data_IF_186495651647
#
_entry.id   IF_186495651647
#
_cell.length_a   1.000
_cell.length_b   1.000
_cell.length_c   1.000
_cell.angle_alpha   90.00
_cell.angle_beta   90.00
_cell.angle_gamma   90.00
#
_symmetry.space_group_name_H-M   'P 1'
#
loop_
_entity.id
_entity.type
_entity.pdbx_description
1 polymer ?
#
# COMPACT_ATOMS: atom_id res chain seq x y z
N UNK A 1 7.06 20.11 -10.96
CA UNK A 1 7.20 19.82 -9.78
C UNK A 1 6.79 18.41 -9.36
N UNK A 2 7.89 17.45 -8.83
CA UNK A 2 7.53 15.93 -8.21
C UNK A 2 6.74 15.79 -7.04
N UNK A 3 5.20 15.88 -7.30
CA UNK A 3 4.57 15.90 -6.39
C UNK A 3 4.80 14.83 -4.93
N UNK A 4 5.89 13.56 -5.27
CA UNK A 4 6.15 12.92 -4.12
C UNK A 4 7.05 13.29 -3.84
N UNK A 5 8.10 14.31 -4.34
CA UNK A 5 9.11 15.02 -3.54
C UNK A 5 8.73 15.76 -2.97
N UNK A 6 7.94 16.37 -3.40
CA UNK A 6 7.42 17.75 -1.94
C UNK A 6 6.41 17.56 -1.21
N UNK A 7 5.86 16.22 -1.10
CA UNK A 7 5.13 15.34 0.02
C UNK A 7 6.29 15.09 1.07
N UNK A 8 7.31 14.31 0.64
CA UNK A 8 8.46 13.78 1.10
C UNK A 8 9.01 15.21 2.20
N UNK A 9 9.39 16.28 1.29
CA UNK A 9 10.01 17.74 1.97
C UNK A 9 9.16 17.98 3.11
N UNK A 10 7.88 18.27 2.52
CA UNK A 10 6.83 18.91 3.62
C UNK A 10 6.68 17.72 4.89
N UNK A 11 6.53 16.64 5.07
CA UNK A 11 6.56 15.47 5.90
C UNK A 11 7.79 15.97 6.99
N UNK A 12 8.88 15.84 6.33
CA UNK A 12 10.35 15.34 6.97
C UNK A 12 10.29 16.98 7.89
N UNK A 13 9.78 18.22 7.21
CA UNK A 13 9.68 19.70 7.96
C UNK A 13 8.64 19.35 9.22
N UNK A 14 7.93 18.52 9.06
CA UNK A 14 6.89 18.55 9.87
C UNK A 14 7.39 17.34 11.04
N UNK A 15 7.88 16.53 10.65
CA UNK A 15 8.56 15.56 11.91
C UNK A 15 9.40 16.65 12.93
N UNK A 16 10.02 17.34 12.11
CA UNK A 16 11.12 18.52 13.08
C UNK A 16 10.06 18.99 13.97
N UNK A 17 9.25 20.07 13.27
CA UNK A 17 8.26 20.65 13.77
C UNK A 17 7.49 20.20 15.30
N UNK A 18 6.42 18.91 14.60
CA UNK A 18 5.50 17.80 15.63
C UNK A 18 5.96 16.99 16.28
N UNK A 19 7.46 16.33 15.83
CA UNK A 19 7.47 15.23 16.58
C UNK A 19 8.49 15.68 17.78
N UNK A 20 9.61 15.84 17.19
CA UNK A 20 10.68 16.48 17.82
C UNK A 20 10.53 17.27 19.17
N UNK A 21 9.61 18.21 18.80
CA UNK A 21 9.45 19.31 19.59
C UNK A 21 8.38 18.92 20.62
N UNK A 22 7.78 17.87 20.73
CA UNK A 22 6.64 17.01 21.81
C UNK A 22 7.20 15.81 22.73
N UNK A 23 8.45 15.48 22.55
CA UNK A 23 9.07 14.75 23.37
C UNK A 23 8.74 13.18 22.58
N UNK A 24 8.37 13.07 21.54
CA UNK A 24 8.25 11.91 21.00
C UNK A 24 6.69 11.70 20.20
N UNK A 25 6.91 10.49 19.01
CA UNK A 25 5.41 10.14 18.45
C UNK A 25 5.54 10.07 16.96
N UNK A 26 4.48 9.73 16.21
CA UNK A 26 4.44 9.51 14.52
C UNK A 26 3.93 10.57 14.24
N UNK A 27 4.35 11.09 12.69
CA UNK A 27 3.22 12.08 11.65
C UNK A 27 2.69 10.82 11.23
N UNK A 28 0.99 11.38 11.47
CA UNK A 28 0.30 10.66 10.35
C UNK A 28 0.12 11.24 9.06
N UNK A 29 0.82 10.88 7.91
CA UNK A 29 0.30 11.54 6.99
C UNK A 29 -0.75 10.84 5.68
N UNK A 30 -2.09 11.91 6.03
CA UNK A 30 -3.36 11.70 5.00
C UNK A 30 -3.21 11.84 3.78
N UNK A 31 -3.61 10.75 2.30
CA UNK A 31 -3.25 11.37 1.48
C UNK A 31 -4.90 11.04 0.89
N UNK A 32 -4.77 10.99 -0.55
CA UNK A 32 -6.37 10.64 -1.45
C UNK A 32 -6.78 9.40 -1.41
N UNK A 33 -5.57 8.85 -2.18
CA UNK A 33 -5.58 7.47 -3.26
C UNK A 33 -4.37 6.51 -2.44
N UNK A 34 -4.65 4.87 -2.61
CA UNK A 34 -4.04 4.14 -2.29
C UNK A 34 -2.99 4.13 -3.38
N UNK A 35 -2.58 5.06 -4.31
CA UNK A 35 -1.55 4.71 -5.24
C UNK A 35 -0.58 5.59 -4.80
N UNK A 36 -1.23 6.90 -3.52
CA UNK A 36 -0.26 7.80 -3.46
C UNK A 36 0.58 7.18 -2.38
N UNK A 37 -0.04 6.28 -1.37
CA UNK A 37 0.13 5.21 0.03
C UNK A 37 1.49 4.56 -0.52
N UNK A 38 1.22 3.76 -2.03
CA UNK A 38 2.14 2.81 -2.44
C UNK A 38 3.17 3.59 -3.04
N UNK A 39 3.22 4.59 -3.14
CA UNK A 39 4.41 5.77 -3.47
C UNK A 39 5.48 6.14 -2.87
N UNK A 40 4.28 6.21 -1.75
CA UNK A 40 5.22 7.07 -0.22
C UNK A 40 5.91 6.27 0.35
N UNK A 41 5.54 5.04 0.25
CA UNK A 41 6.04 3.66 1.24
C UNK A 41 6.93 3.17 0.22
N UNK A 42 7.27 3.67 -1.13
CA UNK A 42 8.12 3.08 -1.93
C UNK A 42 7.65 1.63 -2.77
N UNK A 43 6.89 1.11 -2.84
CA UNK A 43 6.05 -0.22 -3.19
C UNK A 43 5.49 0.15 -4.52
N UNK A 44 5.47 1.57 -5.09
CA UNK A 44 4.39 1.84 -5.87
C UNK A 44 4.71 1.28 -7.53
N UNK A 45 5.94 0.78 -7.74
CA UNK A 45 5.83 -0.05 -9.01
C UNK A 45 5.08 -1.15 -8.82
N UNK A 46 5.52 -1.80 -7.62
CA UNK A 46 4.55 -3.47 -7.27
C UNK A 46 3.01 -3.02 -7.23
N UNK A 47 2.46 -2.02 -7.04
CA UNK A 47 1.29 -1.49 -6.93
C UNK A 47 0.34 -1.12 -7.98
N UNK A 48 1.36 -0.77 -9.00
CA UNK A 48 0.80 -0.49 -10.71
C UNK A 48 1.01 -1.58 -10.90
N UNK A 49 1.90 -2.44 -11.19
CA UNK A 49 2.07 -3.57 -11.56
C UNK A 49 0.85 -4.91 -11.61
N UNK A 50 0.44 -5.08 -10.09
CA UNK A 50 -0.78 -5.35 -9.62
C UNK A 50 -1.66 -5.29 -10.15
N UNK A 51 -2.55 -3.27 -9.87
CA UNK A 51 -3.39 -2.73 -10.74
C UNK A 51 -3.76 -3.27 -12.52
N UNK A 52 -2.11 -2.80 -13.11
CA UNK A 52 -2.36 -2.79 -14.55
C UNK A 52 -2.82 -4.32 -14.89
N UNK A 53 -1.96 -5.33 -14.32
CA UNK A 53 -1.99 -7.47 -14.88
C UNK A 53 -2.84 -7.96 -14.30
N UNK A 54 -3.81 -7.77 -13.08
CA UNK A 54 -4.33 -8.71 -12.05
C UNK A 54 -6.15 -8.55 -13.20
N UNK A 55 -5.77 -7.31 -13.61
CA UNK A 55 -7.14 -6.78 -13.72
C UNK A 55 -8.52 -6.75 -12.71
N UNK A 56 -7.72 -6.43 -11.26
CA UNK A 56 -8.99 -6.74 -10.39
C UNK A 56 -9.87 -5.23 -10.57
N UNK A 57 -11.01 -5.25 -10.16
CA UNK A 57 -11.79 -4.37 -10.03
C UNK A 57 -11.69 -3.19 -9.50
N UNK A 58 -11.59 -1.68 -9.84
CA UNK A 58 -11.28 -0.93 -9.84
C UNK A 58 -12.10 -0.47 -8.25
N UNK A 59 -13.20 -0.90 -8.06
CA UNK A 59 -13.80 -1.31 -6.22
C UNK A 59 -13.18 -1.74 -5.44
N UNK A 60 -12.49 -3.05 -5.84
CA UNK A 60 -12.01 -3.77 -5.42
C UNK A 60 -10.28 -3.69 -5.38
N UNK A 61 -9.96 -2.60 -6.21
CA UNK A 61 -8.54 -2.85 -6.25
C UNK A 61 -7.68 -2.03 -4.50
N UNK A 62 -8.78 -1.75 -3.85
CA UNK A 62 -8.19 -0.51 -2.35
C UNK A 62 -8.34 -2.11 -1.44
N UNK A 63 -9.26 -2.91 -1.50
CA UNK A 63 -9.23 -4.23 -0.68
C UNK A 63 -8.25 -5.18 -1.04
N UNK A 64 -8.27 -5.49 -2.33
CA UNK A 64 -7.91 -6.64 -2.65
C UNK A 64 -6.15 -6.77 -3.08
N UNK A 65 -5.88 -5.11 -2.59
CA UNK A 65 -3.99 -5.30 -2.67
C UNK A 65 -3.64 -4.48 -1.36
N UNK A 66 -4.08 -3.70 -0.60
CA UNK A 66 -3.87 -3.13 0.67
C UNK A 66 -4.31 -3.08 1.60
N UNK A 67 -5.33 -4.32 1.36
CA UNK A 67 -5.77 -4.57 3.21
C UNK A 67 -4.72 -5.29 4.49
N UNK A 68 -4.84 -4.56 5.14
CA UNK A 68 -4.36 -5.25 6.37
C UNK A 68 -4.59 -6.55 6.98
N UNK A 69 -6.02 -6.65 6.39
CA UNK A 69 -6.21 -8.29 6.47
C UNK A 69 -6.28 -9.42 5.50
N UNK A 70 -5.35 -10.17 5.58
CA UNK A 70 -4.36 -10.51 4.57
C UNK A 70 -6.12 -11.60 3.45
N UNK A 71 -7.11 -12.04 3.93
CA UNK A 71 -8.35 -13.02 3.77
C UNK A 71 -8.99 -11.62 2.86
N UNK A 72 -8.79 -10.33 2.63
CA UNK A 72 -9.66 -9.29 2.20
C UNK A 72 -8.62 -8.97 1.06
N UNK A 73 -7.55 -9.66 0.72
CA UNK A 73 -6.48 -9.37 -0.18
C UNK A 73 -7.18 -10.19 -1.31
N UNK A 74 -6.57 -9.74 -2.56
CA UNK A 74 -7.27 -10.64 -4.08
C UNK A 74 -6.44 -11.95 -3.97
N UNK A 75 -6.62 -13.27 -4.32
CA UNK A 75 -6.16 -14.58 -4.29
C UNK A 75 -4.73 -14.79 -5.03
N UNK A 76 -4.65 -13.82 -5.70
CA UNK A 76 -3.33 -13.86 -6.53
C UNK A 76 -2.25 -13.28 -5.76
N UNK A 77 -2.48 -11.81 -5.12
CA UNK A 77 -1.77 -10.91 -4.48
C UNK A 77 -1.60 -11.54 -3.17
N UNK A 78 -2.75 -12.02 -2.50
CA UNK A 78 -2.93 -12.82 -0.91
C UNK A 78 -1.44 -14.40 -1.15
N UNK A 79 -1.80 -14.83 -2.74
CA UNK A 79 -0.41 -15.69 -2.41
C UNK A 79 0.84 -15.35 -2.77
N UNK A 80 1.30 -14.32 -3.31
CA UNK A 80 2.23 -13.45 -3.52
C UNK A 80 3.16 -13.01 -1.96
N UNK A 81 1.86 -12.39 -1.17
CA UNK A 81 1.98 -11.76 0.21
C UNK A 81 2.61 -13.24 1.21
N UNK A 82 2.00 -14.03 0.62
CA UNK A 82 2.09 -15.55 1.61
C UNK A 82 3.45 -16.01 1.80
N UNK A 83 4.13 -16.00 0.59
CA UNK A 83 5.39 -16.38 0.35
C UNK A 83 6.88 -15.32 0.60
N UNK A 84 6.35 -14.04 0.40
CA UNK A 84 7.23 -13.20 0.54
C UNK A 84 7.25 -12.80 2.28
N UNK A 85 5.59 -12.77 2.88
CA UNK A 85 5.99 -13.21 4.08
C UNK A 85 6.29 -13.78 5.03
N UNK A 86 6.41 -15.18 4.25
CA UNK A 86 7.12 -16.65 4.98
C UNK A 86 8.42 -16.24 5.14
N UNK A 87 9.03 -15.73 3.78
CA UNK A 87 10.33 -15.49 3.83
C UNK A 87 10.87 -14.56 4.61
N UNK A 88 10.31 -13.14 4.85
CA UNK A 88 10.52 -12.38 6.07
C UNK A 88 10.73 -12.80 7.32
N UNK A 89 9.59 -13.69 7.87
CA UNK A 89 9.70 -14.28 8.83
C UNK A 89 10.94 -15.23 9.21
N UNK A 90 11.50 -15.72 8.36
CA UNK A 90 12.45 -17.00 8.34
C UNK A 90 13.84 -15.95 8.66
N UNK A 91 13.75 -14.61 8.31
CA UNK A 91 15.02 -13.76 8.37
C UNK A 91 14.37 -12.59 9.46
N UNK A 92 13.30 -13.05 10.18
CA UNK A 92 13.17 -11.80 11.21
C UNK A 92 13.34 -12.73 12.49
N UNK A 93 14.36 -11.94 13.53
CA UNK A 93 15.02 -12.46 14.50
C UNK A 93 14.07 -12.51 16.02
N UNK A 94 12.47 -11.78 15.70
CA UNK A 94 11.47 -12.13 16.63
C UNK A 94 10.69 -13.56 15.78
N UNK A 95 11.02 -13.89 14.82
CA UNK A 95 9.97 -15.07 14.41
C UNK A 95 10.20 -16.40 15.15
N UNK A 96 9.31 -17.12 15.69
CA UNK A 96 9.04 -18.29 16.48
C UNK A 96 9.27 -19.39 15.36
N UNK A 97 9.62 -20.67 15.72
CA UNK A 97 9.63 -21.63 14.79
C UNK A 97 8.36 -22.13 14.75
N UNK A 98 7.24 -21.65 15.07
CA UNK A 98 5.94 -22.07 14.97
C UNK A 98 5.44 -21.09 14.05
N UNK A 99 5.74 -19.69 13.82
CA UNK A 99 5.32 -19.03 12.60
C UNK A 99 5.84 -19.55 11.44
N UNK A 100 7.12 -19.67 11.23
CA UNK A 100 7.85 -20.53 9.81
C UNK A 100 7.12 -21.82 9.67
N UNK A 101 6.69 -23.33 10.44
CA UNK A 101 6.46 -24.22 10.01
C UNK A 101 5.33 -24.42 10.65
N UNK A 102 4.65 -23.96 11.36
CA UNK A 102 3.29 -24.00 12.01
C UNK A 102 3.22 -25.10 12.72
N UNK A 103 1.93 -25.83 12.88
CA UNK A 103 1.70 -27.25 13.82
C UNK A 103 2.64 -28.17 13.55
N UNK A 104 2.80 -28.70 12.29
CA UNK A 104 3.42 -29.80 11.37
C UNK A 104 4.57 -29.71 11.59
N UNK A 105 5.56 -28.50 12.09
CA UNK A 105 6.86 -27.90 11.96
C UNK A 105 7.08 -29.45 13.67
N UNK A 106 6.47 -29.64 14.25
CA UNK A 106 6.29 -30.90 15.30
C UNK A 106 6.94 -31.65 15.14
N UNK A 107 6.78 -32.33 14.03
CA UNK A 107 7.30 -33.16 13.51
C UNK A 107 9.00 -33.69 12.45
N UNK A 108 9.49 -32.42 12.80
CA UNK A 108 10.67 -31.85 11.79
C UNK A 108 12.19 -32.17 12.92
N UNK A 109 12.90 -32.87 12.65
CA UNK A 109 14.07 -32.57 13.32
C UNK A 109 14.70 -31.59 13.14
N UNK A 110 15.42 -31.21 14.11
CA UNK A 110 16.27 -30.10 14.45
C UNK A 110 17.51 -30.30 13.09
N UNK A 111 17.97 -31.32 13.01
CA UNK A 111 18.97 -31.48 12.04
C UNK A 111 18.04 -31.34 10.65
N UNK A 112 17.28 -31.68 10.37
CA UNK A 112 16.51 -31.85 9.24
C UNK A 112 16.12 -30.18 8.86
N UNK A 113 16.01 -29.47 9.68
CA UNK A 113 15.60 -27.62 9.89
C UNK A 113 16.83 -27.01 9.51
N UNK A 114 18.07 -27.16 10.29
CA UNK A 114 19.05 -26.47 9.97
C UNK A 114 19.94 -26.20 8.71
N UNK A 115 20.00 -27.29 7.87
CA UNK A 115 20.41 -27.16 6.46
C UNK A 115 19.01 -25.94 5.39
N UNK A 116 17.99 -25.54 5.84
CA UNK A 116 16.60 -24.87 5.51
C UNK A 116 16.74 -23.57 5.86
N UNK A 117 17.36 -23.22 7.31
CA UNK A 117 16.97 -22.30 7.70
C UNK A 117 18.61 -21.16 7.12
N UNK A 118 19.63 -22.38 7.30
CA UNK A 118 21.28 -21.92 6.81
C UNK A 118 20.86 -21.31 5.46
N UNK A 119 20.03 -22.38 4.81
CA UNK A 119 19.81 -21.68 3.16
C UNK A 119 19.48 -20.95 3.46
N UNK A 120 18.05 -20.72 3.38
CA UNK A 120 17.29 -19.10 3.79
C UNK A 120 17.64 -17.97 4.24
N UNK A 121 18.48 -18.14 5.53
CA UNK A 121 18.89 -17.05 5.46
C UNK A 121 20.37 -16.20 4.75
N UNK A 122 20.89 -17.40 3.43
CA UNK A 122 22.18 -16.52 2.80
C UNK A 122 21.32 -16.07 1.41
N UNK A 123 19.93 -16.46 1.59
CA UNK A 123 19.07 -16.29 0.54
C UNK A 123 18.88 -14.39 -0.46
N UNK A 124 19.45 -13.72 -0.92
CA UNK A 124 19.25 -12.40 -1.18
C UNK A 124 18.19 -12.25 -2.63
N UNK A 125 17.45 -12.67 -2.75
CA UNK A 125 16.41 -12.72 -4.07
C UNK A 125 16.28 -11.36 -4.69
N UNK A 126 16.73 -10.72 -5.55
CA UNK A 126 16.11 -9.90 -6.73
C UNK A 126 14.64 -9.53 -6.65
N UNK A 127 14.33 -10.28 -7.01
CA UNK A 127 12.82 -10.44 -7.60
C UNK A 127 11.81 -11.85 -7.39
N UNK A 128 10.72 -11.73 -6.95
CA UNK A 128 9.92 -12.89 -6.75
C UNK A 128 10.04 -13.91 -7.88
N UNK A 129 10.37 -14.14 -8.78
CA UNK A 129 11.20 -15.32 -9.71
C UNK A 129 12.11 -15.49 -9.34
N UNK A 130 13.54 -14.76 -9.03
CA UNK A 130 14.15 -15.15 -8.20
C UNK A 130 14.29 -15.79 -6.60
N UNK A 131 13.64 -15.10 -5.83
CA UNK A 131 13.00 -16.32 -4.62
C UNK A 131 12.48 -17.57 -4.91
N UNK A 132 10.92 -17.48 -5.81
CA UNK A 132 10.68 -18.54 -6.30
C UNK A 132 11.95 -20.10 -6.73
N UNK A 133 12.29 -19.32 -8.03
CA UNK A 133 13.31 -20.38 -8.46
C UNK A 133 14.40 -20.35 -7.16
N UNK A 134 15.06 -20.26 -6.30
CA UNK A 134 15.83 -20.51 -5.48
C UNK A 134 15.36 -21.43 -4.47
N UNK A 135 14.23 -21.36 -3.95
CA UNK A 135 13.26 -21.91 -3.31
C UNK A 135 12.87 -23.78 -3.99
N UNK A 136 12.81 -23.59 -5.28
CA UNK A 136 12.79 -24.68 -6.15
C UNK A 136 14.39 -25.68 -6.10
N UNK A 137 15.23 -24.95 -6.04
CA UNK A 137 16.84 -25.41 -6.14
C UNK A 137 16.58 -26.20 -5.04
N UNK A 138 16.31 -25.64 -4.00
CA UNK A 138 16.46 -26.07 -2.35
C UNK A 138 15.48 -27.49 -2.42
N UNK A 139 14.15 -27.33 -3.22
CA UNK A 139 13.34 -28.64 -3.46
C UNK A 139 13.60 -29.79 -3.83
N UNK A 140 14.91 -29.38 -4.91
CA UNK A 140 14.61 -30.50 -6.16
C UNK A 140 15.70 -31.51 -5.37
N UNK A 141 16.83 -31.19 -4.05
CA UNK A 141 17.65 -32.11 -3.43
C UNK A 141 16.25 -32.75 -2.73
N UNK A 142 16.53 -33.79 -2.36
CA UNK A 142 15.87 -34.98 -2.05
C UNK A 142 15.68 -34.76 -0.23
N UNK A 143 16.84 -34.83 0.22
CA UNK A 143 16.96 -34.70 1.99
C UNK A 143 16.21 -32.89 2.09
N UNK A 144 15.96 -32.45 1.47
CA UNK A 144 15.15 -31.06 2.23
C UNK A 144 14.26 -30.57 2.04
N UNK A 145 13.28 -32.04 1.05
CA UNK A 145 11.70 -31.84 0.51
C UNK A 145 10.97 -31.93 1.52
N UNK A 146 11.04 -32.59 3.12
CA UNK A 146 10.66 -32.50 4.09
C UNK A 146 10.39 -30.94 4.82
N UNK A 147 11.36 -30.88 5.13
CA UNK A 147 11.46 -29.60 5.96
C UNK A 147 10.79 -28.20 4.92
N UNK A 148 10.75 -28.17 3.48
CA UNK A 148 10.30 -27.33 2.68
C UNK A 148 8.77 -27.60 2.65
N UNK A 149 8.54 -28.69 2.01
CA UNK A 149 7.28 -29.09 1.98
C UNK A 149 6.42 -28.72 3.17
N UNK A 150 6.77 -28.55 4.36
CA UNK A 150 6.25 -28.44 5.70
C UNK A 150 6.07 -26.91 5.75
N UNK A 151 7.02 -26.31 4.98
CA UNK A 151 7.34 -24.77 5.36
C UNK A 151 6.24 -24.30 3.95
N UNK A 152 6.22 -24.59 2.88
CA UNK A 152 5.28 -24.26 2.08
C UNK A 152 3.88 -24.93 2.45
N UNK A 153 3.76 -25.92 3.13
CA UNK A 153 2.28 -25.84 3.35
C UNK A 153 1.76 -25.20 4.72
N UNK A 154 2.62 -24.53 5.60
CA UNK A 154 2.18 -23.29 6.35
C UNK A 154 2.38 -22.13 5.36
N UNK A 155 3.04 -21.98 4.61
CA UNK A 155 2.94 -20.40 4.00
C UNK A 155 1.48 -20.19 3.16
N UNK A 156 1.61 -21.48 2.41
CA UNK A 156 0.75 -21.02 1.05
C UNK A 156 -0.94 -22.22 1.45
N UNK A 157 -0.56 -22.69 2.43
CA UNK A 157 -2.33 -23.57 2.74
C UNK A 157 -2.15 -24.75 1.59
N UNK A 158 -0.74 -24.88 1.25
CA UNK A 158 -1.06 -26.46 0.03
C UNK A 158 -0.42 -27.69 0.10
N UNK A 159 -1.36 -28.35 -0.43
CA UNK A 159 -0.54 -29.31 0.10
C UNK A 159 0.03 -30.02 -1.36
N UNK A 160 1.48 -30.84 -1.52
CA UNK A 160 2.28 -30.69 -2.58
C UNK A 160 1.74 -32.11 -3.09
N UNK A 161 0.80 -32.45 -3.71
CA UNK A 161 0.86 -34.34 -4.06
C UNK A 161 1.50 -34.75 -4.81
N UNK A 162 1.67 -36.32 -4.53
CA UNK A 162 2.85 -36.93 -5.13
C UNK A 162 3.11 -36.92 -6.89
N UNK A 163 2.02 -36.57 -7.54
CA UNK A 163 1.58 -36.15 -9.14
C UNK A 163 3.04 -34.60 -9.32
N UNK A 164 2.50 -34.28 -8.42
CA UNK A 164 3.40 -32.61 -8.41
C UNK A 164 5.20 -32.92 -7.66
N UNK A 165 5.54 -34.14 -7.13
CA UNK A 165 7.31 -34.69 -6.97
C UNK A 165 7.49 -35.09 -7.86
N UNK A 166 7.26 -34.84 -9.30
CA UNK A 166 8.17 -34.61 -10.51
C UNK A 166 8.44 -33.34 -11.08
N UNK A 167 8.35 -32.44 -10.71
CA UNK A 167 8.08 -31.04 -11.54
C UNK A 167 8.93 -30.68 -10.02
N UNK A 168 9.60 -29.54 -10.20
CA UNK A 168 10.37 -28.38 -9.73
C UNK A 168 9.38 -27.63 -8.86
N UNK A 169 9.35 -27.10 -7.70
CA UNK A 169 8.55 -26.24 -7.04
C UNK A 169 8.09 -24.97 -7.70
N UNK A 170 8.95 -23.98 -8.97
CA UNK A 170 8.78 -23.20 -9.72
C UNK A 170 7.78 -23.47 -10.22
N UNK A 171 7.62 -24.47 -10.97
CA UNK A 171 6.40 -25.09 -11.97
C UNK A 171 5.22 -25.24 -11.10
N UNK A 172 5.35 -25.76 -10.35
CA UNK A 172 4.01 -25.53 -9.25
C UNK A 172 3.43 -24.54 -9.06
N UNK A 173 4.44 -23.34 -8.76
CA UNK A 173 4.09 -21.94 -8.22
C UNK A 173 3.29 -21.39 -9.62
N UNK A 174 4.04 -21.42 -10.69
CA UNK A 174 3.43 -20.72 -12.03
C UNK A 174 2.62 -21.34 -12.75
N UNK A 175 2.15 -22.71 -12.20
CA UNK A 175 1.14 -23.19 -12.82
C UNK A 175 -0.30 -22.75 -11.87
N UNK A 176 -0.12 -22.57 -10.71
CA UNK A 176 -1.18 -22.03 -9.29
C UNK A 176 -1.86 -20.65 -10.47
N UNK A 177 -0.54 -20.11 -10.26
CA UNK A 177 -0.78 -18.59 -10.76
C UNK A 177 -1.97 -18.58 -11.78
N UNK A 178 -1.08 -19.27 -13.13
CA UNK A 178 -1.78 -19.47 -14.75
C UNK A 178 -3.24 -19.91 -13.98
N UNK A 179 -3.48 -20.66 -13.42
CA UNK A 179 -4.68 -21.03 -12.99
C UNK A 179 -6.00 -20.01 -11.93
N UNK A 180 -4.81 -19.90 -11.32
CA UNK A 180 -5.87 -18.66 -10.53
C UNK A 180 -6.13 -17.05 -11.40
N UNK A 181 -5.46 -17.07 -12.56
CA UNK A 181 -5.39 -15.73 -13.57
C UNK A 181 -6.59 -16.27 -14.57
N UNK A 182 -6.60 -17.29 -15.02
CA UNK A 182 -7.18 -17.71 -16.21
C UNK A 182 -8.98 -17.66 -15.22
N UNK A 183 -8.87 -18.40 -14.18
CA UNK A 183 -10.20 -18.49 -13.69
C UNK A 183 -10.56 -17.23 -13.22
N UNK A 184 -10.01 -16.26 -13.34
CA UNK A 184 -10.04 -14.56 -12.82
C UNK A 184 -10.62 -13.41 -14.16
N UNK A 185 -9.90 -14.13 -15.43
CA UNK A 185 -9.75 -13.74 -16.86
C UNK A 185 -11.52 -13.56 -17.16
N UNK A 186 -12.00 -11.87 -17.30
CA UNK A 186 -12.53 -11.54 -17.91
C UNK A 186 -13.06 -11.33 -19.40
N UNK A 187 -11.50 -11.36 -20.30
CA UNK A 187 -11.26 -10.40 -21.48
C UNK A 187 -10.52 -11.74 -21.99
N UNK A 188 -10.53 -11.85 -23.08
CA UNK A 188 -9.24 -12.99 -23.99
C UNK A 188 -8.18 -12.06 -24.27
N UNK A 189 -7.54 -10.76 -24.15
CA UNK A 189 -6.47 -10.16 -24.30
C UNK A 189 -5.65 -10.20 -24.02
N UNK A 190 -5.44 -10.72 -22.76
CA UNK A 190 -4.07 -10.87 -21.91
C UNK A 190 -3.80 -12.07 -21.74
N UNK A 191 -2.58 -12.63 -21.78
CA UNK A 191 -2.01 -13.95 -21.77
C UNK A 191 -1.72 -14.12 -19.80
N UNK A 192 -2.02 -15.33 -19.37
CA UNK A 192 -1.85 -15.51 -18.15
C UNK A 192 -0.36 -16.02 -18.18
N UNK A 193 0.10 -16.09 -18.36
CA UNK A 193 1.82 -16.91 -18.86
C UNK A 193 2.42 -15.17 -18.88
N UNK A 194 2.29 -14.17 -19.72
CA UNK A 194 3.02 -13.10 -19.79
C UNK A 194 2.23 -12.71 -18.24
N UNK A 195 1.41 -12.53 -17.62
CA UNK A 195 1.04 -11.53 -16.45
C UNK A 195 2.05 -12.35 -15.72
N UNK A 196 2.34 -13.77 -15.17
CA UNK A 196 2.88 -14.47 -14.74
C UNK A 196 4.71 -13.91 -14.58
N UNK A 197 4.96 -13.58 -15.63
CA UNK A 197 6.37 -13.47 -16.35
C UNK A 197 6.75 -12.03 -15.73
N UNK A 198 5.39 -11.10 -15.71
CA UNK A 198 4.96 -9.60 -15.45
C UNK A 198 5.52 -9.74 -13.53
N UNK A 199 4.86 -10.16 -13.02
CA UNK A 199 4.35 -10.63 -11.63
C UNK A 199 5.79 -10.86 -10.90
N UNK A 200 6.76 -12.21 -11.74
CA UNK A 200 7.73 -12.61 -11.36
C UNK A 200 9.24 -11.29 -11.45
N UNK A 201 9.02 -10.58 -12.58
CA UNK A 201 9.88 -9.24 -11.75
C UNK A 201 9.09 -8.48 -11.21
N UNK A 202 8.68 -8.38 -10.28
CA UNK A 202 8.74 -7.77 -8.89
C UNK A 202 9.67 -7.50 -7.92
N UNK A 203 10.83 -6.74 -8.14
CA UNK A 203 11.24 -6.28 -7.16
C UNK A 203 11.27 -7.16 -5.72
N UNK A 204 12.16 -7.56 -5.31
CA UNK A 204 11.92 -8.22 -3.63
C UNK A 204 11.69 -6.67 -2.91
N UNK A 205 12.90 -5.90 -2.84
CA UNK A 205 12.86 -4.75 -2.48
C UNK A 205 11.30 -3.66 -2.09
N UNK A 206 10.68 -4.04 -3.13
CA UNK A 206 9.18 -3.68 -2.93
C UNK A 206 8.37 -4.81 -2.48
N UNK A 207 8.05 -5.72 -3.04
CA UNK A 207 7.50 -7.10 -1.88
C UNK A 207 7.75 -6.68 -0.66
N UNK A 208 8.74 -6.38 -0.07
CA UNK A 208 9.29 -6.34 1.61
C UNK A 208 8.44 -5.09 2.05
N UNK A 209 8.47 -3.89 1.47
CA UNK A 209 8.41 -3.05 1.92
C UNK A 209 6.74 -2.74 1.92
N UNK A 210 5.97 -3.87 0.96
CA UNK A 210 4.54 -3.90 1.11
C UNK A 210 3.84 -5.03 2.24
N UNK A 211 4.80 -5.91 1.92
CA UNK A 211 4.55 -6.73 3.08
C UNK A 211 4.61 -6.50 4.57
N UNK A 212 5.61 -5.85 4.90
CA UNK A 212 6.02 -4.97 5.93
C UNK A 212 4.83 -4.21 6.19
N UNK A 213 4.17 -2.91 5.52
CA UNK A 213 2.81 -2.46 4.86
C UNK A 213 2.10 -3.17 5.53
N UNK A 214 1.74 -4.62 4.75
CA UNK A 214 0.67 -4.92 5.09
C UNK A 214 0.14 -5.46 6.43
N UNK A 215 1.31 -5.74 7.41
CA UNK A 215 1.47 -6.50 8.79
C UNK A 215 1.79 -5.32 9.97
N UNK A 216 1.29 -4.22 9.31
CA UNK A 216 2.22 -3.04 10.10
C UNK A 216 3.02 -2.92 10.72
N UNK A 217 4.15 -3.31 10.42
CA UNK A 217 5.24 -3.38 10.79
C UNK A 217 6.46 -2.54 10.25
N UNK A 218 5.36 -1.32 10.20
CA UNK A 218 6.78 -0.43 9.69
C UNK A 218 7.25 0.80 10.23
N UNK A 219 8.52 0.54 10.46
CA UNK A 219 9.73 1.41 11.98
C UNK A 219 10.10 3.00 11.24
N UNK A 220 9.09 3.56 10.46
CA UNK A 220 8.93 5.20 9.95
C UNK A 220 8.64 6.07 10.99
N UNK A 221 8.98 7.04 10.98
CA UNK A 221 8.38 7.78 12.02
C UNK A 221 7.21 8.53 11.24
N UNK A 222 6.99 8.33 9.99
CA UNK A 222 5.50 8.79 9.21
C UNK A 222 5.08 7.52 8.81
N UNK A 223 3.56 7.80 9.26
CA UNK A 223 3.12 6.42 8.68
C UNK A 223 2.02 7.39 7.43
N UNK A 224 1.53 6.88 6.51
CA UNK A 224 0.98 6.94 5.33
C UNK A 224 -0.54 6.09 5.36
N UNK A 225 -1.89 6.84 5.10
CA UNK A 225 -2.56 6.58 4.94
C UNK A 225 -4.15 7.24 4.39
N UNK A 226 -5.18 6.40 3.89
CA UNK A 226 -5.79 7.17 2.54
C UNK A 226 -7.16 7.62 3.67
N UNK A 227 -7.84 8.81 3.46
CA UNK A 227 -8.90 9.31 4.43
C UNK A 227 -9.69 8.31 4.16
N UNK A 228 -10.36 7.86 3.65
CA UNK A 228 -11.07 6.50 4.07
C UNK A 228 -10.52 4.91 4.91
N UNK A 229 -9.56 5.41 4.73
CA UNK A 229 -8.48 4.29 5.77
C UNK A 229 -8.52 4.48 7.43
N UNK A 230 -8.37 5.74 7.98
CA UNK A 230 -8.48 6.07 8.74
C UNK A 230 -9.91 6.56 10.19
N UNK A 231 -10.99 5.96 8.65
CA UNK A 231 -12.30 5.81 9.49
C UNK A 231 -12.30 5.63 10.93
N UNK A 232 -12.59 6.06 12.10
CA UNK A 232 -12.62 6.48 13.32
C UNK A 232 -11.44 5.82 14.24
N UNK A 233 -10.18 6.41 13.42
CA UNK A 233 -9.03 6.73 14.16
C UNK A 233 -9.02 7.73 14.63
N UNK A 234 -7.84 8.12 15.59
CA UNK A 234 -7.08 9.54 16.11
C UNK A 234 -5.66 9.49 15.98
N UNK A 235 -5.00 10.45 15.85
CA UNK A 235 -3.19 10.32 15.54
C UNK A 235 -3.00 11.30 16.19
N UNK A 236 -1.78 11.80 16.76
CA UNK A 236 -1.62 13.02 17.80
C UNK A 236 -0.93 14.37 17.07
N UNK A 237 -0.34 14.04 15.61
CA UNK A 237 0.35 14.62 15.20
C UNK A 237 0.13 13.99 13.11
N UNK A 238 -0.63 15.04 12.51
CA UNK A 238 -1.43 14.77 11.66
C UNK A 238 -1.15 15.76 10.11
N UNK A 239 -0.61 15.31 8.82
CA UNK A 239 -0.15 15.95 7.90
C UNK A 239 -1.25 15.40 6.49
N UNK A 240 -1.91 16.26 6.11
CA UNK A 240 -3.36 16.42 5.18
C UNK A 240 -2.62 16.84 3.95
N UNK A 241 -2.62 15.79 2.79
CA UNK A 241 -2.07 15.81 1.13
C UNK A 241 -3.40 16.17 -0.10
N UNK A 242 -3.60 17.75 -0.17
CA UNK A 242 -5.27 18.16 -0.63
C UNK A 242 -4.61 18.14 -2.40
N UNK A 243 -5.17 17.70 -3.41
CA UNK A 243 -5.37 18.07 -5.20
C UNK A 243 -6.12 18.48 -5.46
N UNK A 244 -6.71 19.35 -6.77
CA UNK A 244 -8.25 19.84 -7.10
C UNK A 244 -8.72 18.26 -7.66
N UNK A 245 -7.95 17.17 -7.86
CA UNK A 245 -8.60 15.83 -8.33
C UNK A 245 -8.11 14.74 -7.80
N UNK A 246 -8.34 13.65 -7.53
CA UNK A 246 -8.24 12.48 -7.11
C UNK A 246 -9.22 11.47 -7.39
N UNK A 247 -9.03 10.50 -7.73
CA UNK A 247 -9.41 8.80 -8.57
C UNK A 247 -8.89 9.21 -9.87
N UNK A 248 -9.92 7.83 -10.46
CA UNK A 248 -9.74 8.29 -12.27
C UNK A 248 -11.16 8.85 -12.59
N UNK A 249 -11.80 8.03 -12.18
CA UNK A 249 -13.54 8.61 -12.40
C UNK A 249 -13.89 9.90 -12.56
N UNK A 250 -14.94 10.79 -13.98
CA UNK A 250 -15.58 12.29 -13.10
C UNK A 250 -16.43 12.29 -11.61
N UNK A 251 -16.18 11.40 -11.09
CA UNK A 251 -16.41 11.60 -9.97
C UNK A 251 -15.42 12.38 -8.86
N UNK A 252 -14.32 12.53 -9.23
CA UNK A 252 -12.77 12.80 -8.32
C UNK A 252 -12.85 13.93 -9.29
N UNK A 253 -12.17 14.11 -10.65
CA UNK A 253 -12.12 15.44 -11.24
C UNK A 253 -12.95 16.83 -10.60
N UNK A 254 -11.19 17.80 -10.27
CA UNK A 254 -11.80 19.20 -9.61
C UNK A 254 -12.85 18.95 -8.87
N UNK A 255 -12.86 17.97 -8.38
CA UNK A 255 -13.53 17.87 -6.65
C UNK A 255 -13.52 18.66 -5.79
N UNK A 256 -12.29 18.55 -4.84
CA UNK A 256 -12.00 19.78 -4.31
C UNK A 256 -12.07 21.71 -4.55
N UNK A 257 -11.28 21.26 -5.60
CA UNK A 257 -11.43 22.59 -6.60
C UNK A 257 -12.54 23.02 -6.65
N UNK A 258 -13.62 22.28 -6.90
CA UNK A 258 -15.68 23.03 -7.02
C UNK A 258 -15.75 23.32 -5.95
N UNK A 259 -15.73 22.26 -4.80
CA UNK A 259 -16.12 22.44 -2.98
C UNK A 259 -15.48 23.68 -2.83
N UNK A 260 -14.32 24.15 -3.08
CA UNK A 260 -13.23 25.39 -2.52
C UNK A 260 -13.98 26.56 -3.29
N UNK A 261 -14.09 26.20 -4.14
CA UNK A 261 -14.83 27.88 -5.50
C UNK A 261 -16.34 27.98 -4.89
N UNK A 262 -16.76 26.89 -4.25
CA UNK A 262 -18.09 27.18 -3.73
C UNK A 262 -18.11 27.75 -2.42
N UNK A 263 -17.22 27.42 -1.61
CA UNK A 263 -17.08 27.91 -0.19
C UNK A 263 -16.38 29.42 -0.39
N UNK A 264 -15.96 30.18 -1.25
CA UNK A 264 -15.59 31.15 -1.81
C UNK A 264 -16.31 32.36 -2.46
N UNK A 265 -17.57 31.81 -2.89
CA UNK A 265 -18.95 32.16 -3.41
C UNK A 265 -19.66 32.68 -2.11
N UNK A 266 -19.46 31.64 -1.31
CA UNK A 266 -20.53 31.88 -0.61
C UNK A 266 -20.43 33.36 0.64
N UNK A 267 -19.39 33.72 0.27
CA UNK A 267 -19.22 34.76 1.58
C UNK A 267 -18.45 36.00 0.45
N UNK A 268 -19.01 36.00 -1.06
CA UNK A 268 -18.45 37.12 -1.55
C UNK A 268 -19.81 38.27 -1.44
N UNK A 269 -19.32 39.66 -1.53
CA UNK A 269 -20.41 40.37 -2.17
C UNK A 269 -21.40 40.11 -3.34
N UNK A 270 -21.22 39.55 -4.00
CA UNK A 270 -21.79 38.89 -5.04
C UNK A 270 -22.98 37.08 -5.02
N UNK A 271 -23.62 37.91 -3.26
CA UNK A 271 -24.71 36.78 -3.27
C UNK A 271 -25.80 36.43 -3.80
N UNK A 272 -25.93 37.43 -5.32
CA UNK A 272 -26.85 37.66 -6.38
C UNK A 272 -26.92 36.55 -7.38
N UNK A 273 -25.83 35.88 -7.54
CA UNK A 273 -25.14 34.98 -8.60
C UNK A 273 -25.00 33.31 -8.65
N UNK A 274 -25.34 32.98 -7.35
CA UNK A 274 -25.60 31.21 -6.77
C UNK A 274 -26.82 30.85 -7.34
N UNK A 275 -26.88 30.40 -8.38
CA UNK A 275 -27.87 29.43 -8.95
C UNK A 275 -28.28 28.47 -7.94
N UNK A 276 -29.09 27.86 -7.48
CA UNK A 276 -29.71 26.52 -7.16
C UNK A 276 -28.79 25.63 -7.34
N UNK A 277 -28.23 25.26 -6.22
CA UNK A 277 -27.23 23.61 -6.79
C UNK A 277 -28.74 22.63 -6.84
N UNK A 278 -27.99 21.92 -7.87
CA UNK A 278 -28.97 20.58 -7.87
C UNK A 278 -28.66 19.76 -7.11
N UNK A 279 -29.87 18.72 -6.52
CA UNK A 279 -29.54 17.55 -5.87
C UNK A 279 -28.31 16.80 -5.65
N UNK A 280 -28.08 16.80 -6.97
CA UNK A 280 -26.90 15.98 -7.37
C UNK A 280 -25.78 16.77 -6.94
N UNK A 281 -25.42 18.13 -7.19
CA UNK A 281 -24.02 18.97 -6.57
C UNK A 281 -24.21 19.33 -5.22
N UNK A 282 -25.67 19.34 -4.68
CA UNK A 282 -25.62 19.91 -3.27
C UNK A 282 -25.09 18.19 -2.35
N UNK A 283 -25.32 17.04 -3.18
CA UNK A 283 -24.59 15.46 -2.02
C UNK A 283 -23.37 15.63 -2.85
N UNK A 284 -23.07 16.04 -3.75
CA UNK A 284 -21.37 16.19 -3.95
C UNK A 284 -20.41 17.20 -2.97
N UNK A 285 -20.93 17.86 -2.88
CA UNK A 285 -20.59 19.05 -2.00
C UNK A 285 -20.78 18.40 -0.45
N UNK A 286 -21.57 18.08 -0.22
CA UNK A 286 -21.82 17.38 1.20
C UNK A 286 -20.29 16.27 1.79
N UNK A 287 -20.53 15.64 0.90
CA UNK A 287 -19.67 14.62 0.65
C UNK A 287 -18.02 15.04 0.70
N UNK A 288 -17.81 16.20 -0.07
CA UNK A 288 -16.34 16.35 -0.50
C UNK A 288 -16.18 17.31 0.85
N UNK A 289 -17.63 17.69 1.57
CA UNK A 289 -17.14 18.49 3.15
C UNK A 289 -16.67 17.56 4.48
N UNK A 290 -17.62 16.30 3.68
CA UNK A 290 -17.85 15.47 5.11
C UNK A 290 -15.56 14.65 4.83
N UNK A 291 -15.46 14.30 3.47
CA UNK A 291 -14.62 14.20 3.05
C UNK A 291 -12.77 15.06 4.08
N UNK A 292 -13.27 16.31 3.73
CA UNK A 292 -12.24 17.46 4.65
C UNK A 292 -12.58 17.25 5.86
N UNK A 293 -13.50 17.29 6.19
CA UNK A 293 -13.94 17.18 7.60
C UNK A 293 -13.34 15.73 8.62
N UNK A 294 -13.24 14.73 8.01
CA UNK A 294 -13.21 13.71 8.26
C UNK A 294 -11.38 13.51 8.30
N UNK A 295 -10.91 13.87 7.36
CA UNK A 295 -9.25 13.94 7.42
C UNK A 295 -8.82 14.77 8.40
N UNK A 296 -9.32 15.97 8.28
CA UNK A 296 -8.33 17.18 9.58
C UNK A 296 -9.01 16.74 10.80
N UNK A 297 -9.72 16.34 11.36
CA UNK A 297 -10.33 15.96 12.74
C UNK A 297 -9.77 14.92 12.88
N UNK A 298 -8.90 13.91 12.30
CA UNK A 298 -7.70 13.28 13.35
C UNK A 298 -6.74 13.50 13.75
N UNK A 299 -6.86 15.09 14.02
CA UNK A 299 -5.15 15.41 14.66
C UNK A 299 -6.04 15.46 16.16
N UNK A 300 -5.21 15.13 16.97
CA UNK A 300 -5.55 15.55 18.65
C UNK A 300 -5.07 16.78 18.64
N UNK A 301 -3.24 16.79 18.57
CA UNK A 301 -2.70 17.83 18.77
C UNK A 301 -2.50 18.93 17.56
N UNK A 302 -1.35 18.43 16.64
CA UNK A 302 -0.90 19.02 15.40
C UNK A 302 -1.54 18.68 14.07
N UNK A 303 -2.22 19.76 13.45
CA UNK A 303 -3.06 19.87 11.83
C UNK A 303 -1.58 20.58 11.25
N UNK A 304 -1.24 19.90 9.56
CA UNK A 304 -0.62 20.51 8.90
C UNK A 304 -1.36 20.23 7.41
N UNK A 305 -1.71 21.12 6.21
CA UNK A 305 -2.25 21.12 5.07
C UNK A 305 -1.41 21.72 4.25
N UNK A 306 -1.01 20.99 3.02
CA UNK A 306 -0.42 20.51 1.97
C UNK A 306 -1.35 20.96 0.95
N UNK A 307 -1.40 21.67 0.38
CA UNK A 307 -2.33 22.01 -1.07
C UNK A 307 -1.19 21.44 -2.35
N UNK A 308 -1.30 20.61 -2.87
CA UNK A 308 -0.04 20.93 -4.56
C UNK A 308 -0.67 21.37 -5.37
N UNK A 309 -1.83 21.65 -5.70
CA UNK A 309 -2.18 22.51 -6.93
C UNK A 309 -2.45 24.05 -6.90
N UNK A 310 -2.40 24.24 -8.12
CA UNK A 310 -2.30 25.73 -8.16
C UNK A 310 -3.85 26.86 -7.30
N UNK A 311 -3.44 27.55 -6.27
CA UNK A 311 -4.95 27.89 -5.50
C UNK A 311 -5.57 28.93 -6.05
N UNK A 312 -4.81 30.02 -6.98
CA UNK A 312 -5.76 30.97 -7.15
C UNK A 312 -7.18 31.43 -7.35
N UNK A 313 -7.64 30.17 -8.24
CA UNK A 313 -9.16 30.42 -8.38
C UNK A 313 -9.83 30.09 -6.88
N UNK A 314 -9.41 29.27 -5.96
CA UNK A 314 -9.62 28.80 -4.43
C UNK A 314 -9.80 29.38 -3.62
N UNK A 315 -8.23 30.09 -3.52
CA UNK A 315 -7.65 30.95 -2.53
C UNK A 315 -8.56 31.64 -1.35
N UNK A 316 -9.63 32.14 -1.70
CA UNK A 316 -10.62 32.58 -0.74
C UNK A 316 -11.42 31.76 0.25
N UNK A 317 -11.74 30.40 -1.13
CA UNK A 317 -12.52 29.20 -0.76
C UNK A 317 -11.52 28.74 1.11
N UNK A 318 -10.47 28.49 0.43
CA UNK A 318 -9.31 28.09 1.34
C UNK A 318 -9.04 28.44 2.18
N UNK A 319 -9.48 29.71 2.39
CA UNK A 319 -9.39 31.01 3.62
C UNK A 319 -10.39 30.84 4.35
N UNK A 320 -11.58 30.52 3.84
CA UNK A 320 -12.75 30.64 4.63
C UNK A 320 -13.03 29.35 5.74
N UNK A 321 -12.54 28.42 5.34
CA UNK A 321 -12.30 26.85 6.00
C UNK A 321 -10.97 26.91 6.70
N UNK A 322 -10.17 27.32 6.50
CA UNK A 322 -8.81 26.95 7.00
C UNK A 322 -8.11 28.07 7.83
N UNK A 323 -8.66 29.64 7.11
CA UNK A 323 -7.67 30.48 7.62
C UNK A 323 -6.44 31.22 6.79
N UNK A 324 -5.86 31.81 6.75
CA UNK A 324 -4.26 32.39 6.21
C UNK A 324 -3.86 31.06 5.73
N UNK A 325 -4.25 31.65 4.56
CA UNK A 325 -2.84 30.55 3.09
C UNK A 325 -1.56 31.21 2.94
N UNK A 326 -0.58 29.82 3.25
CA UNK A 326 0.83 30.59 3.34
C UNK A 326 1.48 29.90 1.89
N UNK A 327 2.31 30.49 0.76
CA UNK A 327 3.21 29.76 0.34
C UNK A 327 3.93 28.85 0.93
N UNK A 328 3.99 27.41 0.53
CA UNK A 328 4.92 26.33 0.83
C UNK A 328 6.22 26.48 0.32
N UNK A 329 7.03 27.00 1.15
CA UNK A 329 8.86 26.98 0.65
C UNK A 329 9.34 26.41 1.96
N UNK A 330 10.26 25.39 1.47
CA UNK A 330 11.08 24.85 2.22
C UNK A 330 11.96 25.89 2.74
N UNK A 331 11.96 26.59 3.65
CA UNK A 331 13.29 27.13 4.71
C UNK A 331 14.74 26.60 4.09
N UNK A 332 15.28 27.03 2.80
CA UNK A 332 17.32 26.64 2.86
C UNK A 332 17.27 25.16 2.60
N UNK A 333 17.61 25.20 1.47
CA UNK A 333 18.63 23.66 1.28
C UNK A 333 19.57 23.43 1.86
N UNK A 334 19.54 23.89 3.47
CA UNK A 334 20.21 23.69 4.19
C UNK A 334 20.04 22.73 5.58
N UNK A 335 19.88 21.08 4.94
CA UNK A 335 19.67 19.86 5.82
C UNK A 335 19.16 18.51 4.82
N UNK A 336 20.17 18.01 3.85
CA UNK A 336 20.19 16.89 3.35
C UNK A 336 21.15 16.40 3.29
#
# INVERSE_FOLDING_TARGET
MDKIKEIKRFNQFYISEFVKSDGGGKLDCLVLTNELVAKLNGFGGLYDNYKKNLNIYYKDQNQGILSHEVNKLNVIVRMIFNITNSYLKVNNEKSTYYDVFGENGKKLKFSSIKPFLDYMHNLTPETLGNLVNRLSDFYDCKENRVPFEVFINNSLGWQLNGNDKHNGFSSIFKGKLIEFIELNKKNNDVSAIETVEKLFNIRMEELELWAKYINREQDSDIRYHTYHGTKGEEYENVVVIMEHSFGKDYQGRDKFKKFFKNRGRALGENKQELRPMTDDEEKEFFNTQNLVYVACSRAIKNLAILYLDDIKEIEKGLENVFGEVQEWSPAGDEAL
#
